data_IF_317018203858
#
_entry.id   IF_317018203858
#
_cell.length_a   1.000
_cell.length_b   1.000
_cell.length_c   1.000
_cell.angle_alpha   90.00
_cell.angle_beta   90.00
_cell.angle_gamma   90.00
#
_symmetry.space_group_name_H-M   'P 1'
#
loop_
_entity.id
_entity.type
_entity.pdbx_description
1 polymer ?
#
# COMPACT_ATOMS: atom_id res chain seq x y z
N UNK A 1 22.66 13.36 18.37
CA UNK A 1 22.89 14.54 16.84
C UNK A 1 23.64 15.64 16.94
N UNK A 2 24.31 16.41 16.06
CA UNK A 2 24.89 17.36 16.22
C UNK A 2 24.39 18.60 15.71
N UNK A 3 22.91 18.51 15.63
CA UNK A 3 21.99 18.94 15.19
C UNK A 3 20.52 18.76 15.19
N UNK A 4 19.29 20.13 14.86
CA UNK A 4 18.06 19.74 15.07
C UNK A 4 17.71 20.41 13.88
N UNK A 5 15.83 19.54 13.64
CA UNK A 5 15.03 20.27 12.35
C UNK A 5 13.90 20.88 13.16
N UNK A 6 13.91 21.79 12.64
CA UNK A 6 12.86 22.76 13.44
C UNK A 6 11.94 23.42 12.08
N UNK A 7 10.43 22.82 12.39
CA UNK A 7 9.91 23.68 11.41
C UNK A 7 9.15 24.79 12.03
N UNK A 8 9.15 26.53 11.43
CA UNK A 8 8.51 27.50 11.99
C UNK A 8 6.57 27.62 11.42
N UNK A 9 6.21 28.35 11.99
CA UNK A 9 5.20 28.90 11.58
C UNK A 9 5.09 29.56 10.40
N UNK A 10 6.42 30.27 10.27
CA UNK A 10 6.38 31.13 8.76
C UNK A 10 7.62 30.52 7.47
N UNK A 11 6.31 28.61 7.61
CA UNK A 11 6.45 27.98 6.85
C UNK A 11 7.94 27.57 6.45
N UNK A 12 8.91 27.37 7.39
CA UNK A 12 10.08 27.42 6.79
C UNK A 12 10.46 25.80 7.71
N UNK A 13 11.83 25.16 7.10
CA UNK A 13 12.55 24.41 7.66
C UNK A 13 13.90 24.56 8.07
N UNK A 14 14.01 24.64 9.22
CA UNK A 14 15.67 25.23 9.37
C UNK A 14 16.58 24.08 10.30
N UNK A 15 17.26 23.91 9.80
CA UNK A 15 18.45 22.68 10.72
C UNK A 15 19.25 23.71 11.25
N UNK A 16 19.52 23.59 12.38
CA UNK A 16 20.48 24.36 13.59
C UNK A 16 21.45 23.04 14.31
N UNK A 17 22.65 24.11 14.72
CA UNK A 17 23.74 23.01 15.35
C UNK A 17 23.08 23.12 16.80
N UNK A 18 23.43 21.80 17.47
CA UNK A 18 23.50 21.57 18.65
C UNK A 18 24.68 21.74 19.82
N UNK A 19 25.02 22.12 21.26
CA UNK A 19 24.21 22.78 21.71
C UNK A 19 23.76 24.20 21.52
N UNK A 20 24.39 24.55 20.77
CA UNK A 20 24.63 26.29 20.54
C UNK A 20 23.18 27.09 19.68
N UNK A 21 22.63 25.92 18.92
CA UNK A 21 21.31 26.52 18.02
C UNK A 21 21.39 27.72 16.87
N UNK A 22 22.56 27.52 16.67
CA UNK A 22 23.31 28.07 15.49
C UNK A 22 22.19 27.90 14.17
N UNK A 23 21.66 28.81 13.05
CA UNK A 23 21.25 28.13 12.37
C UNK A 23 22.27 27.71 11.07
N UNK A 24 21.78 26.57 10.43
CA UNK A 24 22.82 26.03 9.50
C UNK A 24 22.24 25.77 8.42
N UNK A 25 21.00 25.84 7.83
CA UNK A 25 20.10 25.91 6.96
C UNK A 25 19.21 26.49 6.68
N UNK A 26 18.51 27.18 6.06
CA UNK A 26 16.80 27.69 6.18
C UNK A 26 15.96 27.48 4.61
N UNK A 27 15.20 26.59 4.89
CA UNK A 27 14.27 26.43 3.40
C UNK A 27 12.75 26.41 3.36
N UNK A 28 12.43 27.21 2.67
CA UNK A 28 10.89 27.71 2.61
C UNK A 28 10.33 26.80 1.75
N UNK A 29 9.41 26.61 2.30
CA UNK A 29 8.49 25.43 2.48
C UNK A 29 7.70 25.61 1.00
N UNK A 30 7.67 27.01 0.65
CA UNK A 30 6.89 27.46 -0.52
C UNK A 30 5.35 26.81 -0.57
N UNK A 31 4.66 27.17 0.76
CA UNK A 31 3.13 26.71 0.45
C UNK A 31 2.59 27.36 1.68
N UNK A 32 1.16 27.55 1.83
CA UNK A 32 0.53 27.97 2.57
C UNK A 32 0.24 27.49 3.87
N UNK A 33 0.66 25.96 4.41
CA UNK A 33 0.27 24.77 5.08
C UNK A 33 1.63 24.59 5.92
N UNK A 34 1.51 24.86 7.47
CA UNK A 34 2.46 24.83 8.90
C UNK A 34 2.80 23.62 8.81
N UNK A 35 4.20 23.27 9.11
CA UNK A 35 4.87 22.17 9.55
C UNK A 35 3.71 21.49 10.86
N UNK A 36 3.72 20.30 11.04
CA UNK A 36 3.36 19.52 11.87
C UNK A 36 3.72 18.98 12.45
N UNK A 37 4.79 18.11 11.96
CA UNK A 37 5.61 17.30 12.46
C UNK A 37 6.72 17.06 11.46
N UNK A 38 8.18 17.09 12.42
CA UNK A 38 9.35 16.98 11.78
C UNK A 38 9.92 15.34 12.36
N UNK A 39 10.78 14.97 11.35
CA UNK A 39 11.72 13.64 11.76
C UNK A 39 12.87 14.02 10.91
N UNK A 40 14.11 13.67 11.61
CA UNK A 40 15.13 13.35 10.92
C UNK A 40 15.49 11.68 11.39
N UNK A 41 15.86 10.68 10.34
CA UNK A 41 16.42 9.36 10.21
C UNK A 41 16.64 8.80 9.36
N UNK A 42 17.93 7.69 9.47
CA UNK A 42 18.58 6.90 8.62
C UNK A 42 17.67 5.85 8.29
N UNK A 43 17.85 5.87 7.20
CA UNK A 43 17.39 4.54 6.21
C UNK A 43 17.94 4.47 5.21
N UNK A 44 18.29 2.76 5.18
CA UNK A 44 19.49 1.90 4.47
C UNK A 44 20.88 2.92 4.43
N UNK A 45 21.06 3.71 5.42
CA UNK A 45 22.42 4.59 5.58
C UNK A 45 22.26 5.90 5.32
N UNK A 46 21.09 6.59 4.37
CA UNK A 46 21.09 7.72 3.66
C UNK A 46 20.16 8.65 4.86
N UNK A 47 20.50 10.07 5.22
CA UNK A 47 19.94 10.60 6.64
C UNK A 47 19.16 11.70 5.76
N UNK A 48 17.59 11.25 6.53
CA UNK A 48 16.48 11.97 5.68
C UNK A 48 16.22 13.03 6.76
N UNK A 49 15.28 14.13 6.19
CA UNK A 49 14.61 14.73 6.82
C UNK A 49 13.44 15.08 7.00
N UNK A 50 12.58 14.50 6.84
CA UNK A 50 11.03 14.43 6.72
C UNK A 50 10.06 15.40 7.55
N UNK A 51 9.08 16.60 6.95
CA UNK A 51 8.22 17.17 7.39
C UNK A 51 7.52 16.89 6.72
N UNK A 52 5.98 16.92 7.50
CA UNK A 52 4.91 16.68 7.30
C UNK A 52 3.55 18.22 7.91
N UNK A 53 2.91 18.08 6.89
CA UNK A 53 2.28 19.56 7.03
C UNK A 53 0.75 18.96 7.22
N UNK A 54 0.07 20.06 7.54
CA UNK A 54 -1.61 20.36 8.17
C UNK A 54 -2.45 19.70 7.32
N UNK A 55 -2.06 19.87 5.86
CA UNK A 55 -2.88 19.72 4.91
C UNK A 55 -2.31 17.62 4.38
N UNK A 56 -1.61 17.17 5.25
CA UNK A 56 -1.76 15.63 4.83
C UNK A 56 -0.41 15.70 3.51
N UNK A 57 -0.09 16.50 3.48
CA UNK A 57 1.66 16.64 2.12
C UNK A 57 2.73 16.31 3.45
N UNK A 58 3.35 15.55 3.02
CA UNK A 58 5.02 15.33 3.11
C UNK A 58 6.54 15.98 2.18
N UNK A 59 6.65 16.25 2.87
CA UNK A 59 7.95 17.08 2.52
C UNK A 59 9.36 16.23 2.85
N UNK A 60 10.41 15.19 2.09
CA UNK A 60 11.22 14.78 2.11
C UNK A 60 12.39 15.49 1.64
N UNK A 61 13.37 15.26 2.28
CA UNK A 61 15.03 15.84 2.09
C UNK A 61 16.18 15.12 2.50
N UNK A 62 17.21 15.20 1.73
CA UNK A 62 18.22 14.13 1.90
C UNK A 62 18.96 15.51 2.45
N UNK A 63 19.68 14.48 3.68
CA UNK A 63 20.35 15.54 4.74
C UNK A 63 22.34 15.47 4.27
N UNK A 64 23.09 16.25 3.60
CA UNK A 64 24.29 15.96 2.83
C UNK A 64 25.28 16.18 4.29
N UNK A 65 25.31 14.74 4.91
CA UNK A 65 26.44 15.11 6.32
C UNK A 65 28.24 15.48 5.81
N UNK A 66 28.29 15.16 4.56
CA UNK A 66 29.76 16.29 4.20
C UNK A 66 29.75 17.77 3.87
N UNK A 67 28.55 18.00 3.57
CA UNK A 67 28.22 19.83 3.19
C UNK A 67 27.70 20.37 4.79
N UNK A 68 28.50 20.23 5.36
CA UNK A 68 27.54 20.85 7.00
C UNK A 68 25.82 20.48 7.02
N UNK A 69 25.37 19.13 6.92
CA UNK A 69 24.22 19.12 6.60
C UNK A 69 22.86 20.23 6.51
N UNK A 70 24.00 20.09 4.61
CA UNK A 70 22.64 21.00 4.06
C UNK A 70 21.21 20.24 3.75
N UNK A 71 20.15 20.22 3.13
CA UNK A 71 19.03 19.54 2.96
C UNK A 71 19.20 19.90 1.35
N UNK A 72 19.00 18.97 0.44
CA UNK A 72 19.01 18.44 -0.36
C UNK A 72 18.22 17.44 -1.16
N UNK A 73 17.54 17.37 -2.66
CA UNK A 73 16.89 16.07 -3.03
C UNK A 73 15.36 16.06 -2.10
N UNK A 74 14.83 17.92 -2.91
CA UNK A 74 13.12 17.92 -2.01
C UNK A 74 12.58 17.66 -2.88
N UNK A 75 11.72 16.12 -2.39
CA UNK A 75 10.44 15.20 -2.24
C UNK A 75 9.17 16.02 -2.02
N UNK A 76 8.39 15.76 -2.27
CA UNK A 76 6.66 16.47 -2.46
C UNK A 76 5.71 15.40 -2.40
N UNK A 77 5.07 14.73 -1.18
CA UNK A 77 4.40 13.56 -2.17
C UNK A 77 3.09 13.70 -0.86
N UNK A 78 1.57 13.26 -0.91
CA UNK A 78 0.45 13.62 -0.56
C UNK A 78 0.41 12.38 0.09
N UNK A 79 0.59 11.73 1.23
CA UNK A 79 -0.41 10.71 1.71
C UNK A 79 -1.50 10.65 2.45
N UNK A 80 -1.52 11.96 2.73
CA UNK A 80 -3.29 11.76 3.45
C UNK A 80 -4.24 13.20 3.20
N UNK A 81 -5.15 13.56 4.04
CA UNK A 81 -5.93 14.75 3.94
C UNK A 81 -5.56 15.60 5.09
N UNK A 82 -5.54 15.18 6.08
CA UNK A 82 -5.30 15.31 7.30
C UNK A 82 -3.81 15.54 8.17
N UNK A 83 -3.68 16.74 8.82
CA UNK A 83 -2.20 16.57 9.50
C UNK A 83 -1.74 15.37 10.04
N UNK A 84 -0.43 14.92 9.90
CA UNK A 84 0.00 13.51 9.98
C UNK A 84 1.17 13.81 11.02
N UNK A 85 1.37 12.51 11.91
CA UNK A 85 2.49 12.55 12.63
C UNK A 85 3.27 11.35 12.21
N UNK A 86 4.59 11.84 12.29
CA UNK A 86 5.63 10.58 11.97
C UNK A 86 6.56 9.95 12.98
N UNK A 87 6.39 8.73 13.60
CA UNK A 87 7.23 8.36 14.09
C UNK A 87 8.15 7.34 13.67
N UNK A 88 9.44 6.76 13.72
CA UNK A 88 10.64 6.21 13.46
C UNK A 88 9.59 4.76 14.58
N UNK A 89 10.06 3.85 14.07
CA UNK A 89 10.06 2.50 14.58
C UNK A 89 11.07 1.21 13.92
N UNK A 90 11.31 0.38 14.66
CA UNK A 90 11.60 -0.53 13.83
C UNK A 90 11.34 -1.83 14.02
N UNK A 91 11.89 -2.65 12.45
CA UNK A 91 11.11 -4.01 12.68
C UNK A 91 12.14 -4.94 12.04
N UNK A 92 12.10 -5.67 12.69
CA UNK A 92 13.41 -7.17 11.77
C UNK A 92 14.61 -6.32 11.34
N UNK A 93 14.83 -5.35 12.89
CA UNK A 93 16.23 -4.59 12.67
C UNK A 93 16.43 -3.89 11.95
N UNK A 94 15.27 -3.96 10.58
CA UNK A 94 15.16 -2.11 9.84
C UNK A 94 14.98 -0.94 9.87
N UNK A 95 15.01 0.45 10.35
CA UNK A 95 14.03 1.33 10.36
C UNK A 95 13.15 1.75 9.01
N UNK A 96 11.77 2.30 9.94
CA UNK A 96 10.91 2.70 9.34
C UNK A 96 10.28 3.82 9.79
N UNK A 97 9.54 4.81 8.97
CA UNK A 97 8.61 5.55 9.55
C UNK A 97 7.31 5.51 9.37
N UNK A 98 6.16 5.29 10.32
CA UNK A 98 4.90 5.75 10.53
C UNK A 98 4.78 6.68 10.42
N UNK A 99 3.79 6.73 9.24
CA UNK A 99 3.01 8.54 9.22
C UNK A 99 1.86 8.03 9.52
N UNK A 100 0.84 8.49 10.87
CA UNK A 100 0.12 8.55 11.37
C UNK A 100 -0.79 9.47 10.94
N UNK A 101 -1.82 9.31 10.51
CA UNK A 101 -2.83 10.19 9.63
C UNK A 101 -4.50 9.50 9.42
N UNK A 102 -5.30 10.20 8.76
CA UNK A 102 -6.51 9.38 8.03
C UNK A 102 -5.87 8.69 6.91
N UNK A 103 -4.72 8.32 6.48
CA UNK A 103 -4.27 7.06 5.45
C UNK A 103 -2.88 6.88 5.86
N UNK A 104 -2.80 6.25 7.21
CA UNK A 104 -1.43 5.67 7.49
C UNK A 104 -0.84 5.07 6.94
N UNK A 105 0.39 5.32 6.39
CA UNK A 105 1.60 5.30 5.67
C UNK A 105 2.39 4.68 6.42
N UNK A 106 3.30 3.30 6.43
CA UNK A 106 4.52 2.79 6.86
C UNK A 106 5.62 3.78 5.27
N UNK A 107 6.30 4.27 5.76
CA UNK A 107 7.45 4.95 4.78
C UNK A 107 9.01 4.02 5.01
N UNK A 108 9.74 3.59 4.00
CA UNK A 108 10.69 3.08 3.79
C UNK A 108 11.71 2.80 3.04
N UNK A 109 13.02 2.33 3.25
CA UNK A 109 13.59 2.52 1.84
C UNK A 109 14.19 1.25 1.54
N UNK A 110 14.25 0.95 0.26
CA UNK A 110 14.26 -0.10 -0.81
C UNK A 110 15.38 0.78 -1.85
N UNK A 111 16.68 -0.24 -2.01
CA UNK A 111 17.25 0.24 -3.04
C UNK A 111 17.90 1.66 -3.30
N UNK A 112 18.10 1.99 -1.98
CA UNK A 112 18.07 3.43 -1.79
C UNK A 112 17.26 4.79 -1.96
N UNK A 113 15.65 4.03 -2.17
CA UNK A 113 15.00 5.17 -2.69
C UNK A 113 13.58 4.79 -1.44
N UNK A 114 13.29 5.63 -1.77
CA UNK A 114 11.89 5.85 -0.76
C UNK A 114 10.74 5.33 -1.13
N UNK A 115 9.95 4.32 -0.36
CA UNK A 115 8.91 3.90 -0.53
C UNK A 115 8.01 4.26 0.35
N UNK A 116 6.43 4.15 0.03
CA UNK A 116 5.25 4.41 0.55
C UNK A 116 4.32 3.51 0.80
N UNK A 117 3.83 2.77 1.71
CA UNK A 117 3.04 2.05 1.91
C UNK A 117 2.04 1.93 2.68
N UNK A 118 0.87 2.12 2.44
CA UNK A 118 -0.32 2.10 2.99
C UNK A 118 -0.67 0.76 3.92
N UNK A 119 -1.53 1.17 5.12
CA UNK A 119 -1.67 0.23 6.03
C UNK A 119 -3.19 0.26 6.06
N UNK A 120 -3.78 -1.27 6.57
CA UNK A 120 -5.27 -1.65 6.26
C UNK A 120 -5.92 -1.27 7.49
N UNK A 121 -5.53 0.48 8.02
CA UNK A 121 -6.16 0.95 8.70
C UNK A 121 -7.28 2.11 8.59
N UNK A 122 -7.88 2.20 8.85
CA UNK A 122 -8.83 3.82 8.77
C UNK A 122 -8.37 4.80 8.70
N UNK A 123 -7.93 5.14 10.35
CA UNK A 123 -7.14 6.30 10.93
C UNK A 123 -6.41 5.82 12.08
N UNK A 124 -5.23 6.54 12.20
CA UNK A 124 -4.45 6.60 13.08
C UNK A 124 -3.75 8.17 13.93
N UNK A 125 -4.25 8.07 15.02
CA UNK A 125 -3.48 9.62 15.63
C UNK A 125 -2.46 9.79 16.05
N UNK A 126 -2.15 8.43 16.94
CA UNK A 126 -0.47 8.32 17.42
C UNK A 126 -0.25 6.75 17.35
N UNK A 127 1.28 6.96 17.21
CA UNK A 127 1.50 5.38 17.48
C UNK A 127 3.16 5.41 17.49
N UNK A 128 3.53 4.24 18.58
CA UNK A 128 4.43 3.90 18.98
C UNK A 128 5.16 2.74 19.06
N UNK A 129 6.68 2.67 19.09
CA UNK A 129 7.23 1.07 19.31
C UNK A 129 6.68 0.41 20.73
N UNK A 130 6.31 -0.95 20.90
CA UNK A 130 5.81 -1.39 21.96
C UNK A 130 6.04 -2.45 22.40
N UNK A 131 7.73 -2.81 22.97
CA UNK A 131 7.86 -4.15 23.16
C UNK A 131 8.15 -4.50 24.75
N UNK A 132 7.55 -5.76 24.79
CA UNK A 132 7.52 -5.89 26.01
C UNK A 132 7.44 -7.61 26.23
N UNK A 133 7.74 -8.39 27.41
CA UNK A 133 7.92 -10.05 27.31
C UNK A 133 6.38 -10.77 27.05
N UNK A 134 5.50 -9.96 27.10
CA UNK A 134 3.96 -10.63 26.79
C UNK A 134 3.75 -10.14 25.10
N UNK A 135 5.18 -9.59 24.71
CA UNK A 135 4.52 -8.50 23.43
C UNK A 135 5.44 -7.89 23.10
N UNK A 136 6.25 -8.93 22.31
CA UNK A 136 7.64 -8.83 21.80
C UNK A 136 7.59 -8.38 20.48
N UNK A 137 8.28 -7.17 20.40
CA UNK A 137 8.73 -6.23 18.41
C UNK A 137 6.98 -5.73 18.37
N UNK A 138 6.14 -5.81 19.47
CA UNK A 138 5.30 -4.83 18.40
C UNK A 138 4.83 -2.94 19.02
N UNK A 139 3.40 -2.42 18.12
CA UNK A 139 3.37 -1.83 17.96
C UNK A 139 2.10 -1.48 18.87
N UNK A 140 2.21 -0.11 19.17
CA UNK A 140 1.13 0.27 19.98
C UNK A 140 0.69 1.77 19.36
N UNK A 141 -1.02 1.42 19.10
CA UNK A 141 -1.26 2.86 18.25
C UNK A 141 -2.87 3.02 18.54
N UNK A 142 -3.57 3.94 18.19
CA UNK A 142 -4.78 4.89 19.12
C UNK A 142 -5.52 5.05 17.14
N UNK A 143 -6.16 3.98 17.49
CA UNK A 143 -7.46 3.97 16.61
C UNK A 143 -8.96 4.74 16.83
N UNK A 144 -9.46 5.50 16.56
CA UNK A 144 -10.64 6.41 17.10
C UNK A 144 -10.59 6.44 18.57
N UNK A 145 -11.32 6.01 19.42
CA UNK A 145 -11.36 6.09 20.75
C UNK A 145 -10.61 4.57 21.66
N UNK A 146 -9.73 3.79 20.64
CA UNK A 146 -9.14 2.69 21.20
C UNK A 146 -7.66 2.42 21.02
N UNK A 147 -7.02 1.55 22.27
CA UNK A 147 -6.25 1.65 22.00
C UNK A 147 -5.82 0.08 21.36
N UNK A 148 -4.75 0.17 20.09
CA UNK A 148 -4.46 -1.24 20.14
C UNK A 148 -3.10 -1.40 20.21
N UNK A 149 -2.39 -2.92 20.50
CA UNK A 149 -1.22 -3.60 20.18
C UNK A 149 -1.29 -4.46 19.57
N UNK A 150 -0.17 -4.39 18.59
CA UNK A 150 -0.14 -5.18 17.45
C UNK A 150 1.62 -5.50 16.37
N UNK A 151 1.57 -5.98 15.91
CA UNK A 151 3.31 -6.16 15.19
C UNK A 151 2.41 -5.61 13.65
N UNK A 152 3.45 -5.03 12.71
CA UNK A 152 3.06 -4.84 11.36
C UNK A 152 3.69 -6.11 10.62
N UNK A 153 2.93 -6.70 10.07
CA UNK A 153 3.18 -7.60 8.38
C UNK A 153 4.23 -7.19 8.14
N UNK A 154 4.97 -8.15 7.75
CA UNK A 154 6.42 -7.66 6.11
C UNK A 154 6.07 -6.50 5.07
N UNK A 155 6.83 -5.07 5.19
CA UNK A 155 6.50 -3.87 4.63
C UNK A 155 6.41 -4.51 3.15
N UNK A 156 5.21 -5.32 2.56
CA UNK A 156 5.20 -5.86 1.46
C UNK A 156 4.11 -4.92 0.46
N UNK A 157 4.12 -4.30 -0.79
CA UNK A 157 3.27 -3.24 -1.32
C UNK A 157 1.98 -4.02 -1.94
N UNK A 158 1.38 -4.89 -1.60
CA UNK A 158 0.67 -6.02 -2.19
C UNK A 158 0.65 -7.34 -1.05
N UNK A 159 -0.55 -7.27 -0.59
CA UNK A 159 -0.84 -8.52 -0.02
C UNK A 159 -1.12 -9.87 -1.15
N UNK A 160 -0.67 -10.61 -1.48
CA UNK A 160 -1.08 -11.88 -2.32
C UNK A 160 -1.54 -12.97 -2.29
N UNK A 161 -2.56 -12.93 -2.43
CA UNK A 161 -3.23 -14.58 -2.10
C UNK A 161 -2.91 -15.56 -3.03
N UNK A 162 -2.29 -15.88 -3.72
CA UNK A 162 -2.35 -16.87 -4.82
C UNK A 162 -3.43 -18.13 -4.19
N UNK A 163 -4.45 -18.63 -5.06
CA UNK A 163 -5.47 -19.74 -5.32
C UNK A 163 -5.38 -20.30 -6.65
N UNK A 164 -4.97 -22.18 -6.45
CA UNK A 164 -4.17 -22.32 -7.54
C UNK A 164 -5.67 -22.98 -8.13
N UNK A 165 -5.69 -22.82 -9.73
CA UNK A 165 -6.88 -23.11 -10.59
C UNK A 165 -6.80 -24.56 -11.36
N UNK A 166 -5.74 -24.48 -11.54
CA UNK A 166 -5.06 -25.91 -12.35
C UNK A 166 -5.52 -26.00 -13.68
N UNK A 167 -5.62 -24.71 -13.91
CA UNK A 167 -6.09 -24.37 -15.44
C UNK A 167 -5.89 -23.11 -15.66
N UNK A 168 -5.48 -22.81 -17.00
CA UNK A 168 -5.05 -21.56 -17.70
C UNK A 168 -6.56 -20.54 -17.27
N UNK A 169 -6.32 -18.91 -16.62
CA UNK A 169 -7.49 -18.26 -16.63
C UNK A 169 -7.60 -17.06 -17.80
N UNK A 170 -7.96 -17.10 -18.11
CA UNK A 170 -8.34 -15.63 -19.01
C UNK A 170 -8.83 -14.66 -18.89
N UNK A 171 -10.05 -14.70 -18.59
CA UNK A 171 -10.88 -13.27 -18.07
C UNK A 171 -11.58 -13.91 -17.24
N UNK A 172 -11.53 -12.38 -15.75
CA UNK A 172 -12.72 -12.69 -14.92
C UNK A 172 -13.63 -11.59 -14.64
N UNK A 173 -14.65 -11.66 -13.93
CA UNK A 173 -15.34 -10.55 -13.45
C UNK A 173 -16.15 -10.80 -12.23
N UNK A 174 -16.22 -9.89 -11.59
CA UNK A 174 -17.05 -9.93 -10.12
C UNK A 174 -18.52 -9.65 -10.55
N UNK A 175 -19.55 -9.90 -9.43
CA UNK A 175 -20.71 -9.83 -9.73
C UNK A 175 -20.76 -9.87 -7.72
N UNK A 176 -20.74 -7.85 -7.05
CA UNK A 176 -21.17 -7.85 -5.98
C UNK A 176 -22.58 -8.49 -5.52
N UNK A 177 -23.53 -8.62 -6.25
CA UNK A 177 -24.84 -8.76 -6.08
C UNK A 177 -24.91 -10.48 -5.88
N UNK A 178 -24.47 -11.43 -6.44
CA UNK A 178 -24.38 -12.51 -6.13
C UNK A 178 -23.19 -13.06 -5.15
N UNK A 179 -21.68 -12.24 -5.06
CA UNK A 179 -20.88 -12.45 -4.10
C UNK A 179 -19.88 -13.39 -4.77
N UNK A 180 -20.03 -13.23 -5.77
CA UNK A 180 -19.00 -14.49 -7.13
C UNK A 180 -18.26 -13.45 -7.81
N UNK A 181 -17.21 -14.50 -8.43
CA UNK A 181 -16.22 -14.15 -9.22
C UNK A 181 -17.01 -15.16 -10.57
N UNK A 182 -17.15 -15.08 -11.60
CA UNK A 182 -16.95 -16.24 -13.07
C UNK A 182 -15.74 -15.65 -13.82
N UNK A 183 -14.94 -16.91 -13.60
CA UNK A 183 -13.47 -17.09 -14.42
C UNK A 183 -13.61 -17.69 -15.80
N UNK A 184 -13.10 -17.26 -17.12
CA UNK A 184 -12.84 -18.37 -18.01
C UNK A 184 -11.61 -18.64 -17.89
N UNK A 185 -11.67 -20.32 -18.00
CA UNK A 185 -10.52 -20.38 -17.84
C UNK A 185 -10.04 -21.87 -19.30
N UNK A 186 -8.78 -22.10 -19.28
CA UNK A 186 -8.06 -23.17 -20.32
C UNK A 186 -7.79 -24.10 -20.24
N UNK A 187 -8.38 -25.22 -20.49
CA UNK A 187 -7.71 -26.94 -19.55
C UNK A 187 -7.28 -27.62 -20.89
N UNK A 188 -5.90 -27.34 -21.11
CA UNK A 188 -4.99 -28.50 -21.64
C UNK A 188 -5.17 -30.17 -21.44
N UNK A 189 -5.79 -30.99 -21.95
CA UNK A 189 -5.83 -32.56 -21.40
C UNK A 189 -4.06 -32.67 -21.85
N UNK A 190 -3.20 -32.76 -20.68
CA UNK A 190 -2.07 -33.23 -20.97
C UNK A 190 -1.73 -34.44 -21.58
N UNK A 191 -2.98 -35.67 -21.51
CA UNK A 191 -3.05 -37.06 -21.39
C UNK A 191 -2.70 -37.72 -22.72
N UNK A 192 -2.82 -36.91 -23.91
CA UNK A 192 -3.33 -37.48 -25.38
C UNK A 192 -1.87 -36.68 -26.21
N UNK A 193 -0.92 -38.12 -25.98
CA UNK A 193 0.79 -37.85 -27.16
C UNK A 193 0.13 -37.50 -28.68
N UNK A 194 -0.90 -37.16 -28.73
CA UNK A 194 -1.22 -36.84 -30.37
C UNK A 194 -1.71 -35.49 -31.07
N UNK A 195 -0.94 -35.01 -31.55
CA UNK A 195 -1.34 -33.76 -32.37
C UNK A 195 -2.27 -32.73 -32.62
N UNK A 196 -3.66 -32.99 -31.70
CA UNK A 196 -4.37 -31.81 -31.27
C UNK A 196 -4.46 -31.53 -29.77
N UNK A 197 -4.10 -30.03 -29.60
CA UNK A 197 -4.15 -29.27 -29.05
C UNK A 197 -5.83 -29.11 -28.72
N UNK A 198 -6.25 -30.12 -28.34
CA UNK A 198 -7.66 -30.05 -27.81
C UNK A 198 -7.88 -29.19 -26.75
N UNK A 199 -8.00 -27.51 -26.84
CA UNK A 199 -8.03 -26.73 -25.90
C UNK A 199 -9.29 -26.84 -24.80
N UNK A 200 -9.87 -27.30 -24.14
CA UNK A 200 -11.09 -27.17 -23.74
C UNK A 200 -11.23 -26.21 -22.44
N UNK A 201 -12.35 -25.28 -22.88
CA UNK A 201 -12.50 -23.63 -22.68
C UNK A 201 -13.86 -23.52 -21.71
N UNK A 202 -14.06 -23.43 -20.32
CA UNK A 202 -14.60 -23.45 -19.25
C UNK A 202 -14.98 -21.93 -18.73
N UNK A 203 -15.93 -21.89 -18.05
CA UNK A 203 -16.45 -20.57 -17.05
C UNK A 203 -17.03 -21.24 -15.84
N UNK A 204 -15.78 -20.77 -15.20
CA UNK A 204 -15.89 -20.72 -13.29
C UNK A 204 -16.70 -20.60 -12.81
N UNK A 205 -17.81 -20.58 -11.55
CA UNK A 205 -18.26 -19.54 -10.78
C UNK A 205 -17.17 -19.87 -9.81
N UNK A 206 -17.17 -18.89 -8.91
CA UNK A 206 -16.47 -18.93 -7.68
C UNK A 206 -16.44 -18.15 -7.02
N UNK A 207 -16.95 -18.43 -5.56
CA UNK A 207 -17.53 -17.78 -4.34
C UNK A 207 -16.20 -16.81 -3.50
N UNK A 208 -16.77 -15.13 -3.79
CA UNK A 208 -15.52 -14.28 -3.17
C UNK A 208 -14.87 -13.91 -1.88
N UNK A 209 -15.35 -15.12 -1.15
CA UNK A 209 -14.97 -14.74 0.30
C UNK A 209 -13.77 -16.48 0.42
N UNK A 210 -14.40 -17.24 0.31
CA UNK A 210 -13.86 -18.77 -0.01
C UNK A 210 -12.97 -19.18 -1.06
N UNK A 211 -12.80 -18.43 -2.22
CA UNK A 211 -12.39 -18.58 -3.27
C UNK A 211 -12.70 -20.33 -3.92
N UNK A 212 -13.49 -21.04 -3.20
CA UNK A 212 -14.20 -22.63 -3.85
C UNK A 212 -14.82 -22.56 -5.38
N UNK A 213 -14.80 -23.23 -5.62
CA UNK A 213 -15.40 -23.32 -7.20
C UNK A 213 -17.25 -24.03 -6.66
N UNK A 214 -17.83 -22.69 -7.22
CA UNK A 214 -19.36 -23.09 -6.98
C UNK A 214 -19.77 -23.79 -8.24
N UNK A 215 -19.39 -23.45 -9.80
CA UNK A 215 -20.15 -24.15 -10.97
C UNK A 215 -18.95 -23.98 -11.88
N UNK A 216 -19.03 -25.50 -12.41
CA UNK A 216 -18.04 -24.99 -13.75
C UNK A 216 -18.66 -25.63 -15.14
N UNK A 217 -19.17 -25.04 -15.93
CA UNK A 217 -19.31 -24.61 -16.95
C UNK A 217 -18.50 -24.93 -18.24
N UNK A 218 -18.90 -26.03 -19.17
CA UNK A 218 -18.14 -26.46 -20.05
C UNK A 218 -18.56 -25.84 -21.58
N UNK A 219 -17.68 -25.11 -22.11
CA UNK A 219 -18.10 -24.39 -23.81
C UNK A 219 -17.50 -25.49 -24.70
N UNK A 220 -18.66 -25.62 -25.86
CA UNK A 220 -18.20 -26.63 -26.89
C UNK A 220 -16.79 -26.85 -27.69
N UNK A 221 -16.93 -27.60 -28.43
CA UNK A 221 -15.58 -27.90 -29.22
C UNK A 221 -15.16 -27.17 -29.55
N UNK A 222 -14.06 -26.56 -29.79
CA UNK A 222 -13.61 -25.05 -30.15
C UNK A 222 -13.84 -24.35 -29.94
N UNK A 223 -14.97 -24.08 -29.07
CA UNK A 223 -15.35 -22.63 -28.60
C UNK A 223 -14.97 -21.79 -27.57
N UNK A 224 -13.90 -20.84 -28.01
CA UNK A 224 -13.65 -19.93 -26.70
C UNK A 224 -14.19 -19.07 -26.26
N UNK A 225 -13.63 -18.74 -25.36
CA UNK A 225 -14.44 -17.45 -24.51
C UNK A 225 -13.82 -16.15 -24.48
N UNK A 226 -14.33 -15.25 -25.03
CA UNK A 226 -12.96 -14.05 -25.27
C UNK A 226 -13.31 -12.52 -24.59
N UNK A 227 -14.65 -12.78 -24.17
CA UNK A 227 -15.20 -11.72 -22.81
C UNK A 227 -15.91 -12.48 -21.94
N UNK A 228 -15.79 -11.55 -20.92
CA UNK A 228 -16.93 -11.61 -19.77
C UNK A 228 -17.10 -10.22 -19.43
N UNK A 229 -18.19 -10.16 -18.93
CA UNK A 229 -19.00 -9.03 -18.75
C UNK A 229 -20.43 -9.07 -17.06
N UNK A 230 -20.44 -8.53 -16.03
CA UNK A 230 -21.48 -8.50 -15.47
C UNK A 230 -22.70 -7.70 -15.36
N UNK A 231 -23.33 -7.97 -15.55
CA UNK A 231 -24.63 -6.39 -16.07
C UNK A 231 -25.95 -6.89 -15.50
N UNK A 232 -27.01 -5.83 -15.65
CA UNK A 232 -28.39 -6.22 -15.23
C UNK A 232 -28.72 -5.58 -16.76
N UNK A 233 -30.21 -5.97 -17.10
CA UNK A 233 -30.94 -5.42 -18.67
C UNK A 233 -32.05 -4.56 -18.18
N UNK A 234 -32.22 -3.36 -18.94
CA UNK A 234 -32.89 -2.51 -18.50
C UNK A 234 -34.10 -2.91 -18.46
N UNK A 235 -35.09 -4.22 -18.69
CA UNK A 235 -36.38 -4.67 -18.24
C UNK A 235 -36.09 -5.84 -17.13
N UNK A 236 -34.96 -5.99 -16.45
CA UNK A 236 -34.56 -7.36 -15.54
C UNK A 236 -33.97 -6.48 -14.92
N UNK A 237 -33.78 -5.18 -14.02
CA UNK A 237 -33.45 -4.27 -13.05
C UNK A 237 -33.17 -5.65 -11.43
N UNK A 238 -33.71 -6.63 -11.73
CA UNK A 238 -33.69 -7.76 -10.33
C UNK A 238 -32.88 -8.54 -10.22
N UNK A 239 -32.32 -9.19 -11.59
CA UNK A 239 -31.40 -10.75 -11.87
C UNK A 239 -30.06 -9.41 -12.17
N UNK A 240 -28.98 -10.15 -12.33
CA UNK A 240 -27.46 -9.96 -12.61
C UNK A 240 -27.60 -10.84 -13.35
N UNK A 241 -26.49 -11.07 -14.63
CA UNK A 241 -26.20 -11.75 -15.48
C UNK A 241 -24.65 -11.67 -15.62
N UNK A 242 -24.34 -13.01 -16.07
CA UNK A 242 -22.87 -12.89 -16.52
C UNK A 242 -22.88 -13.09 -18.35
N UNK A 243 -22.65 -12.00 -19.07
CA UNK A 243 -22.27 -12.57 -20.20
C UNK A 243 -21.20 -12.75 -20.48
N UNK A 244 -21.26 -14.13 -21.38
CA UNK A 244 -19.74 -14.45 -22.03
C UNK A 244 -19.80 -14.37 -23.59
N UNK A 245 -19.25 -13.91 -24.23
CA UNK A 245 -18.34 -13.36 -25.53
C UNK A 245 -17.46 -14.50 -25.64
N UNK A 246 -18.51 -15.48 -26.97
CA UNK A 246 -17.59 -16.85 -27.37
C UNK A 246 -17.18 -16.61 -28.84
N UNK A 247 -16.48 -17.13 -29.57
CA UNK A 247 -16.18 -17.46 -30.73
C UNK A 247 -15.34 -19.05 -30.95
N UNK A 248 -16.13 -19.43 -31.92
CA UNK A 248 -15.43 -20.94 -32.85
C UNK A 248 -14.62 -20.37 -33.97
#
# INVERSE_FOLDING_TARGET
PKFACLGSWDMNITICSLPGLQTICSIPLGVDVIPRSSLICRLEGVLYCMVALGDGYLFTFVVDEANNYQLTDRKKVSLGTQPMTLKLFTTNGSNHVFAASDRPTVIYSSNKKLLYSNVNLREVSHMCSFNSEAFPDCLAFIQDETMVIGTIDQIQKLHIRTIPLGEQPRRICHQKQSRTFAVCTISSDFEDTSRDDNEINYVRLIDDQTFETLARFQLDVYEHSCSIVSCAFDKDEKHCHYLVGTAY
#
